data_IF_807787387371
#
_entry.id   IF_807787387371
#
_cell.length_a   1.000
_cell.length_b   1.000
_cell.length_c   1.000
_cell.angle_alpha   90.00
_cell.angle_beta   90.00
_cell.angle_gamma   90.00
#
_symmetry.space_group_name_H-M   'P 1'
#
loop_
_entity.id
_entity.type
_entity.pdbx_description
1 polymer ?
#
# COMPACT_ATOMS: atom_id res chain seq x y z
N UNK A 1 -3.09 -6.70 6.25
CA UNK A 1 -4.20 -6.04 5.44
C UNK A 1 -4.16 -4.63 5.76
N UNK A 2 -4.69 -3.97 6.57
CA UNK A 2 -4.78 -2.92 6.65
C UNK A 2 -3.33 -1.79 6.98
N UNK A 3 -2.68 -1.94 7.47
CA UNK A 3 -1.24 -1.27 7.25
C UNK A 3 -0.59 -1.57 6.18
N UNK A 4 -0.71 -2.17 4.83
CA UNK A 4 -0.41 -2.62 3.58
C UNK A 4 -1.33 -1.59 2.70
N UNK A 5 -2.59 -1.37 3.09
CA UNK A 5 -3.33 -0.63 2.49
C UNK A 5 -3.27 0.81 2.74
N UNK A 6 -2.75 1.00 3.79
CA UNK A 6 -2.13 2.49 4.84
C UNK A 6 -0.94 2.81 3.56
N UNK A 7 -0.08 1.93 3.52
CA UNK A 7 1.14 2.25 2.88
C UNK A 7 0.95 3.13 1.38
N UNK A 8 -0.18 2.06 0.69
CA UNK A 8 -0.62 1.76 -0.60
C UNK A 8 -1.67 2.88 -0.55
N UNK A 9 -2.69 2.60 -1.46
CA UNK A 9 -4.09 3.24 -1.92
C UNK A 9 -5.29 3.26 -1.09
N UNK A 10 -5.12 2.80 -0.09
CA UNK A 10 -5.99 2.77 1.41
C UNK A 10 -6.05 4.17 2.19
N UNK A 11 -7.33 4.94 2.15
CA UNK A 11 -7.69 5.88 2.74
C UNK A 11 -8.63 5.22 3.74
N UNK A 12 -8.20 6.47 5.08
CA UNK A 12 -8.93 6.66 6.05
C UNK A 12 -9.73 7.52 6.64
N UNK A 13 -10.80 7.27 6.27
CA UNK A 13 -12.19 8.55 6.39
C UNK A 13 -13.19 8.24 7.32
N UNK A 14 -13.32 9.94 7.83
CA UNK A 14 -14.10 9.89 8.81
C UNK A 14 -15.67 8.90 8.53
N UNK A 15 -16.41 8.71 9.47
CA UNK A 15 -17.43 7.70 9.51
C UNK A 15 -18.08 7.92 11.23
N UNK A 16 -19.12 8.77 11.20
CA UNK A 16 -19.37 8.80 12.77
C UNK A 16 -18.51 9.63 13.14
N UNK A 17 -18.05 9.14 14.68
CA UNK A 17 -17.04 9.57 15.47
C UNK A 17 -16.03 8.89 15.47
N UNK A 18 -15.92 7.90 14.47
CA UNK A 18 -14.67 7.18 14.23
C UNK A 18 -13.96 7.60 12.70
N UNK A 19 -13.10 6.72 12.18
CA UNK A 19 -12.72 6.71 10.91
C UNK A 19 -12.75 5.48 10.33
N UNK A 20 -12.82 5.04 9.41
CA UNK A 20 -13.07 3.88 8.33
C UNK A 20 -11.62 3.96 6.89
N UNK A 21 -11.35 2.65 7.37
CA UNK A 21 -10.26 2.37 5.69
C UNK A 21 -11.60 2.22 4.44
N UNK A 22 -11.35 2.94 3.86
CA UNK A 22 -11.76 2.73 2.57
C UNK A 22 -10.95 2.38 1.38
N UNK A 23 -10.87 0.88 0.42
CA UNK A 23 -10.29 1.34 -0.38
C UNK A 23 -10.98 1.32 -1.96
N UNK A 24 -10.49 1.74 -3.04
CA UNK A 24 -10.62 2.03 -4.15
C UNK A 24 -10.18 2.02 -5.37
N UNK A 25 -10.32 1.02 -6.08
CA UNK A 25 -9.56 1.12 -7.57
C UNK A 25 -10.28 1.20 -8.86
N UNK A 26 -9.70 1.24 -9.67
CA UNK A 26 -10.55 1.09 -11.07
C UNK A 26 -10.99 -0.45 -11.90
N UNK A 27 -12.40 -0.38 -12.30
CA UNK A 27 -12.53 -2.03 -12.21
C UNK A 27 -11.92 -2.80 -13.32
N UNK A 28 -10.98 -2.71 -13.38
CA UNK A 28 -9.41 -3.83 -14.35
C UNK A 28 -9.05 -3.78 -13.35
N UNK A 29 -9.13 -3.72 -11.86
CA UNK A 29 -8.47 -4.49 -10.80
C UNK A 29 -9.33 -5.31 -10.18
N UNK A 30 -10.66 -5.38 -10.68
CA UNK A 30 -11.56 -5.93 -9.51
C UNK A 30 -11.55 -7.19 -8.61
N UNK A 31 -10.63 -8.19 -8.97
CA UNK A 31 -10.27 -9.53 -8.74
C UNK A 31 -9.06 -8.76 -7.27
N UNK A 32 -8.51 -7.59 -7.24
CA UNK A 32 -7.74 -7.41 -6.45
C UNK A 32 -8.34 -6.38 -4.96
N UNK A 33 -9.41 -5.72 -5.67
CA UNK A 33 -10.35 -5.02 -4.95
C UNK A 33 -11.10 -6.28 -4.13
N UNK A 34 -12.20 -7.32 -4.92
CA UNK A 34 -12.46 -8.27 -3.65
C UNK A 34 -11.40 -9.78 -3.36
N UNK A 35 -10.04 -9.28 -3.66
CA UNK A 35 -9.39 -10.20 -2.39
C UNK A 35 -8.91 -9.08 -1.20
N UNK A 36 -9.04 -7.92 -1.22
CA UNK A 36 -8.46 -7.10 -0.13
C UNK A 36 -10.13 -7.28 0.58
N UNK A 37 -11.42 -6.94 0.24
CA UNK A 37 -12.57 -7.43 0.46
C UNK A 37 -12.42 -8.57 1.74
N UNK A 38 -12.45 -9.93 0.76
CA UNK A 38 -12.22 -11.13 1.46
C UNK A 38 -11.57 -11.15 3.02
N UNK A 39 -10.73 -10.17 3.08
CA UNK A 39 -9.80 -9.92 4.56
C UNK A 39 -10.41 -9.16 5.68
N UNK A 40 -11.20 -8.09 4.94
CA UNK A 40 -11.66 -7.18 5.93
C UNK A 40 -12.94 -7.57 5.78
N UNK A 41 -14.14 -8.11 5.25
CA UNK A 41 -15.83 -8.22 4.78
C UNK A 41 -16.53 -8.45 6.14
N UNK A 42 -15.76 -9.39 7.78
CA UNK A 42 -16.54 -9.13 8.99
C UNK A 42 -16.60 -7.65 9.43
N UNK A 43 -15.45 -6.93 9.04
CA UNK A 43 -15.82 -5.60 9.56
C UNK A 43 -16.57 -4.66 8.06
N UNK A 44 -16.71 -4.97 7.75
CA UNK A 44 -17.84 -4.42 6.28
C UNK A 44 -19.26 -4.26 6.18
N UNK A 45 -20.05 -3.56 6.12
CA UNK A 45 -21.72 -3.49 6.28
C UNK A 45 -21.85 -3.71 4.86
N UNK A 46 -21.32 -3.34 3.77
CA UNK A 46 -21.63 -3.49 2.38
C UNK A 46 -20.76 -4.47 1.79
N UNK A 47 -21.55 -5.25 0.74
CA UNK A 47 -20.41 -5.02 -0.23
C UNK A 47 -19.74 -4.37 -0.60
N UNK A 48 -18.18 -5.22 -1.62
CA UNK A 48 -18.10 -4.19 -3.15
C UNK A 48 -18.90 -3.85 -3.57
N UNK A 49 -19.09 -2.09 -3.87
CA UNK A 49 -19.81 -1.14 -4.68
C UNK A 49 -19.01 -0.69 -5.78
N UNK A 50 -19.49 -0.71 -7.29
CA UNK A 50 -19.65 -0.24 -8.55
C UNK A 50 -19.66 1.41 -7.98
N UNK A 51 -18.63 2.31 -8.78
CA UNK A 51 -19.02 3.56 -8.81
C UNK A 51 -18.97 4.21 -9.76
N UNK A 52 -20.10 4.06 -10.77
CA UNK A 52 -20.34 4.51 -11.82
C UNK A 52 -19.42 5.88 -12.73
N UNK A 53 -19.75 6.75 -11.72
CA UNK A 53 -18.53 7.76 -12.33
C UNK A 53 -17.34 7.82 -12.21
N UNK A 54 -16.75 7.22 -11.44
CA UNK A 54 -15.19 6.88 -11.67
C UNK A 54 -14.94 5.64 -12.49
N UNK A 55 -15.63 4.93 -13.17
CA UNK A 55 -15.09 3.18 -12.94
C UNK A 55 -14.50 2.40 -12.33
N UNK A 56 -14.91 2.84 -11.24
CA UNK A 56 -14.07 2.08 -10.08
C UNK A 56 -14.94 1.08 -9.12
N UNK A 57 -14.21 0.59 -8.48
CA UNK A 57 -14.68 -0.64 -7.44
C UNK A 57 -14.74 -0.34 -5.81
N UNK A 58 -15.62 -0.20 -5.16
CA UNK A 58 -15.28 0.41 -3.56
C UNK A 58 -15.42 -0.03 -2.68
N UNK A 59 -14.95 -0.36 -1.30
CA UNK A 59 -15.60 -0.67 -0.55
C UNK A 59 -15.18 -0.22 0.78
N UNK A 60 -16.06 -0.36 2.37
CA UNK A 60 -15.12 0.53 3.29
C UNK A 60 -15.66 -0.30 4.50
N UNK A 61 -14.90 -0.30 5.49
CA UNK A 61 -14.85 -0.89 7.29
C UNK A 61 -16.33 -0.03 7.89
N UNK A 62 -16.57 -0.85 9.17
CA UNK A 62 -17.24 0.62 9.79
C UNK A 62 -15.92 1.32 10.70
N UNK A 63 -16.54 2.24 10.97
CA UNK A 63 -16.26 3.20 11.82
C UNK A 63 -15.61 2.63 12.77
N UNK A 64 -14.49 2.69 13.17
CA UNK A 64 -13.42 1.87 14.22
C UNK A 64 -12.54 2.99 15.47
N UNK A 65 -12.30 2.75 16.47
CA UNK A 65 -11.73 3.72 17.09
C UNK A 65 -9.92 3.38 16.97
N UNK A 66 -9.46 2.24 16.78
CA UNK A 66 -8.19 1.53 16.56
C UNK A 66 -8.11 1.91 14.72
N UNK A 67 -8.75 2.40 14.08
CA UNK A 67 -9.06 3.00 12.52
C UNK A 67 -8.57 4.77 13.24
N UNK A 68 -9.35 5.12 13.85
CA UNK A 68 -9.20 6.60 14.29
C UNK A 68 -7.80 6.78 14.61
N UNK A 69 -7.30 5.60 15.99
CA UNK A 69 -5.69 6.02 16.26
C UNK A 69 -4.69 6.19 15.40
N UNK A 70 -5.27 5.21 14.41
CA UNK A 70 -4.02 4.95 13.25
C UNK A 70 -4.14 6.20 12.01
N UNK A 71 -5.51 6.90 12.59
CA UNK A 71 -5.50 8.21 11.47
C UNK A 71 -4.52 9.38 12.27
N UNK A 72 -4.47 9.09 13.35
CA UNK A 72 -3.77 10.88 14.25
C UNK A 72 -2.07 10.32 13.84
N UNK A 73 -1.85 8.99 14.11
CA UNK A 73 -0.39 8.78 13.72
C UNK A 73 0.15 8.47 12.23
N UNK A 74 -0.76 8.18 11.13
CA UNK A 74 -0.44 7.96 10.34
C UNK A 74 -0.65 9.78 9.45
N UNK A 75 -1.66 10.27 9.34
CA UNK A 75 -1.83 11.47 8.56
C UNK A 75 -1.70 12.67 9.24
N UNK A 76 -0.65 13.08 9.13
CA UNK A 76 -0.19 14.68 9.87
C UNK A 76 0.06 15.78 8.15
N UNK A 77 0.61 16.68 8.47
CA UNK A 77 1.05 17.21 7.19
C UNK A 77 1.49 16.51 5.87
N UNK A 78 2.54 15.46 6.41
CA UNK A 78 2.43 14.48 5.55
C UNK A 78 2.23 13.09 5.68
N UNK A 79 2.08 12.39 5.11
CA UNK A 79 1.92 10.33 5.80
C UNK A 79 2.87 10.48 6.04
N UNK A 80 2.79 9.95 7.73
CA UNK A 80 4.48 9.44 8.45
C UNK A 80 3.96 7.79 8.94
N UNK A 81 5.40 7.52 8.75
CA UNK A 81 5.50 5.67 9.21
C UNK A 81 5.15 5.56 10.79
N UNK A 82 4.28 5.12 11.84
CA UNK A 82 4.41 5.51 12.98
C UNK A 82 5.69 4.44 13.73
N UNK A 83 5.96 4.88 14.87
CA UNK A 83 7.10 4.20 15.85
C UNK A 83 6.57 2.69 16.00
N UNK A 84 7.85 1.62 15.47
CA UNK A 84 7.76 0.45 16.28
C UNK A 84 6.64 -0.29 14.97
N UNK A 85 5.95 0.29 14.10
CA UNK A 85 5.55 -0.36 12.70
C UNK A 85 6.78 -1.04 12.40
N UNK A 86 6.55 -2.56 11.82
CA UNK A 86 7.50 -3.27 11.35
C UNK A 86 7.04 -4.06 9.99
N UNK A 87 7.98 -4.01 8.78
CA UNK A 87 6.91 -4.37 7.90
C UNK A 87 7.67 -5.70 7.70
N UNK A 88 6.48 -6.52 7.03
CA UNK A 88 6.22 -8.07 7.12
C UNK A 88 6.48 -7.57 4.96
N UNK A 89 6.61 -9.38 4.96
CA UNK A 89 6.72 -9.65 3.82
C UNK A 89 5.15 -9.23 2.91
N UNK A 90 4.40 -9.94 3.81
CA UNK A 90 3.02 -9.63 3.70
C UNK A 90 2.40 -7.91 3.18
N UNK A 91 2.93 -7.29 4.18
CA UNK A 91 2.60 -5.43 3.69
C UNK A 91 3.54 -4.64 2.84
N UNK A 92 4.37 -5.11 2.52
CA UNK A 92 5.22 -5.02 1.43
C UNK A 92 5.29 -4.87 -0.25
N UNK A 93 4.61 -6.76 0.19
CA UNK A 93 3.62 -7.10 -1.25
C UNK A 93 2.63 -6.16 -1.20
N UNK A 94 1.59 -6.11 -0.50
CA UNK A 94 0.71 -5.27 -0.89
C UNK A 94 1.02 -3.59 -0.93
N UNK A 95 1.96 -2.89 -0.56
CA UNK A 95 2.52 -1.84 -1.10
C UNK A 95 2.59 -1.61 -2.26
N UNK A 96 3.39 -2.49 -2.84
CA UNK A 96 3.93 -3.17 -4.26
C UNK A 96 3.56 -3.00 -4.98
N UNK A 97 2.11 -3.80 -4.55
CA UNK A 97 0.77 -4.12 -5.68
C UNK A 97 -0.20 -2.74 -5.85
N UNK A 98 0.19 -1.89 -4.26
CA UNK A 98 -0.66 -0.34 -4.86
C UNK A 98 0.47 0.36 -5.52
N UNK A 99 0.95 0.45 -5.20
CA UNK A 99 2.03 1.48 -5.71
C UNK A 99 3.32 1.41 -6.35
N UNK A 100 3.64 0.20 -6.70
CA UNK A 100 4.95 -0.23 -7.41
C UNK A 100 4.94 -0.32 -9.20
N UNK A 101 5.97 0.53 -9.42
CA UNK A 101 5.92 0.19 -10.66
C UNK A 101 7.02 -0.46 -11.50
N UNK A 102 6.69 -1.44 -12.59
CA UNK A 102 7.95 -1.81 -12.95
C UNK A 102 8.73 -1.50 -14.32
N UNK A 103 10.00 -2.01 -14.19
CA UNK A 103 11.08 -1.40 -14.96
C UNK A 103 11.42 -2.66 -15.86
N UNK A 104 12.50 -2.60 -16.71
CA UNK A 104 13.30 -3.66 -17.37
C UNK A 104 13.78 -4.78 -16.35
N UNK A 105 14.56 -4.39 -15.67
CA UNK A 105 15.16 -5.24 -14.49
C UNK A 105 15.25 -5.18 -13.47
N UNK A 106 13.79 -4.04 -12.74
CA UNK A 106 13.72 -3.89 -11.43
C UNK A 106 12.97 -3.41 -11.39
N UNK A 107 12.21 -2.84 -10.40
CA UNK A 107 11.08 -1.27 -9.70
C UNK A 107 11.12 -0.99 -8.77
N UNK A 108 10.24 0.47 -9.07
CA UNK A 108 9.97 1.35 -7.82
C UNK A 108 8.80 1.42 -6.98
N UNK A 109 8.59 2.20 -6.48
CA UNK A 109 7.06 2.07 -5.50
C UNK A 109 6.85 3.74 -5.37
N UNK A 110 6.23 4.23 -5.48
CA UNK A 110 5.84 6.00 -5.21
C UNK A 110 5.73 6.32 -3.67
N UNK A 111 6.29 7.30 -3.63
CA UNK A 111 6.72 7.97 -1.68
C UNK A 111 6.42 9.33 -1.81
N UNK A 112 5.40 9.66 -2.85
CA UNK A 112 4.99 11.40 -2.57
C UNK A 112 4.28 11.61 -1.63
N UNK A 113 3.43 10.40 -1.15
CA UNK A 113 2.64 11.34 -0.20
C UNK A 113 3.53 11.37 1.39
N UNK A 114 4.57 10.45 1.23
CA UNK A 114 5.37 10.74 3.01
C UNK A 114 6.43 11.60 2.85
N UNK A 115 6.69 12.05 4.44
CA UNK A 115 7.87 12.48 4.94
C UNK A 115 9.39 12.11 4.40
N UNK A 116 9.91 12.73 4.44
CA UNK A 116 11.60 12.20 4.88
C UNK A 116 12.08 11.54 5.63
N UNK A 117 11.71 11.59 7.07
CA UNK A 117 12.10 10.90 7.58
C UNK A 117 11.40 9.51 7.71
N UNK A 118 9.87 9.38 7.36
CA UNK A 118 9.26 8.06 7.07
C UNK A 118 9.76 7.50 5.65
N UNK A 119 10.56 7.87 4.60
CA UNK A 119 11.05 7.45 3.40
C UNK A 119 12.58 6.69 4.57
N UNK A 120 12.86 7.11 5.02
CA UNK A 120 14.19 7.03 5.54
C UNK A 120 13.77 5.70 6.81
N UNK A 121 12.87 5.74 7.42
CA UNK A 121 12.22 4.87 8.26
C UNK A 121 12.28 3.84 7.03
N UNK A 122 11.55 3.20 5.79
CA UNK A 122 11.05 2.46 5.10
C UNK A 122 12.32 1.75 4.69
N UNK A 123 13.39 2.81 4.04
CA UNK A 123 14.72 2.55 3.52
C UNK A 123 15.24 1.09 4.87
N UNK A 124 15.23 1.84 6.14
CA UNK A 124 15.84 0.76 7.18
C UNK A 124 15.47 -0.36 7.10
N UNK A 125 13.87 -0.54 7.18
CA UNK A 125 13.31 -1.45 7.07
C UNK A 125 13.50 -2.67 6.01
N UNK A 126 13.36 -1.93 4.83
CA UNK A 126 13.57 -2.78 3.68
C UNK A 126 15.17 -3.07 3.65
N UNK A 127 16.19 -2.42 4.28
CA UNK A 127 17.07 -3.09 4.21
C UNK A 127 17.30 -4.48 5.26
N UNK A 128 16.54 -4.56 6.08
CA UNK A 128 16.46 -5.91 7.16
C UNK A 128 16.09 -6.87 6.21
N UNK A 129 15.86 -7.01 5.36
CA UNK A 129 15.26 -7.62 3.99
C UNK A 129 15.93 -7.97 3.06
N UNK A 130 17.32 -6.71 3.34
CA UNK A 130 18.46 -7.04 2.74
C UNK A 130 18.46 -6.34 0.87
N UNK A 131 17.30 -5.53 1.41
CA UNK A 131 16.77 -5.08 -0.03
C UNK A 131 17.13 -3.63 0.30
N UNK A 132 18.55 -3.34 -0.68
CA UNK A 132 18.60 -1.90 -0.83
C UNK A 132 18.07 -0.95 -1.97
N UNK A 133 17.84 0.31 -2.02
CA UNK A 133 17.08 0.97 -2.42
C UNK A 133 17.40 2.32 -2.04
N UNK A 134 17.27 3.64 -3.52
CA UNK A 134 17.42 4.59 -3.84
C UNK A 134 16.36 5.80 -3.34
N UNK A 135 16.39 6.87 -3.34
CA UNK A 135 15.22 8.00 -3.63
C UNK A 135 15.66 8.67 -5.05
N UNK A 136 14.72 8.12 -5.83
CA UNK A 136 14.42 8.89 -7.63
C UNK A 136 13.31 9.44 -7.49
N UNK A 137 14.03 10.92 -8.05
CA UNK A 137 11.96 11.95 -8.77
C UNK A 137 12.28 11.52 -9.99
N UNK A 138 10.98 11.79 -10.73
CA UNK A 138 10.36 11.73 -12.16
C UNK A 138 9.48 12.97 -12.10
N UNK A 139 8.82 13.18 -13.44
CA UNK A 139 7.99 13.69 -13.59
C UNK A 139 6.92 13.76 -12.60
N UNK A 140 6.44 12.43 -12.28
CA UNK A 140 5.24 12.25 -11.30
C UNK A 140 5.77 11.98 -9.99
N UNK A 141 6.73 12.66 -9.38
CA UNK A 141 7.16 13.04 -7.73
C UNK A 141 8.21 11.85 -7.55
N UNK A 142 8.54 12.21 -6.29
CA UNK A 142 9.35 11.05 -5.97
C UNK A 142 9.40 9.31 -5.52
N UNK A 143 9.99 8.37 -6.08
CA UNK A 143 9.95 7.03 -5.91
C UNK A 143 11.11 6.55 -5.30
N UNK A 144 10.71 5.31 -4.55
CA UNK A 144 12.15 4.41 -3.99
C UNK A 144 11.90 3.41 -4.82
N UNK A 145 13.35 3.45 -5.17
CA UNK A 145 14.02 2.51 -6.63
C UNK A 145 14.71 1.31 -5.82
N UNK A 146 13.66 -0.18 -5.91
CA UNK A 146 15.01 -0.78 -6.05
C UNK A 146 16.02 -1.01 -6.27
N UNK A 147 17.35 -1.19 -5.74
CA UNK A 147 18.84 -1.17 -6.76
C UNK A 147 18.32 -2.70 -7.60
N UNK A 148 18.93 -2.25 -8.61
CA UNK A 148 18.84 -3.72 -9.53
C UNK A 148 19.90 -5.48 -8.54
N UNK A 149 20.39 -5.04 -7.93
CA UNK A 149 21.32 -5.95 -6.97
C UNK A 149 20.46 -6.90 -6.02
N UNK A 150 19.29 -5.73 -5.81
CA UNK A 150 18.49 -5.96 -4.27
C UNK A 150 17.42 -6.71 -5.20
N UNK A 151 17.03 -6.85 -6.97
CA UNK A 151 15.83 -6.80 -7.34
C UNK A 151 15.41 -8.69 -6.57
N UNK A 152 16.33 -9.42 -7.15
CA UNK A 152 16.40 -11.11 -6.88
C UNK A 152 15.60 -11.14 -5.26
N UNK A 153 16.22 -10.37 -4.22
CA UNK A 153 15.29 -10.42 -3.15
C UNK A 153 14.64 -10.06 -2.92
N UNK A 154 14.02 -8.95 -3.43
CA UNK A 154 12.80 -8.17 -3.33
C UNK A 154 11.94 -9.32 -3.78
N UNK A 155 11.76 -9.58 -5.31
CA UNK A 155 11.03 -10.49 -5.68
C UNK A 155 10.79 -12.23 -4.87
N UNK A 156 11.73 -12.30 -4.46
CA UNK A 156 12.28 -13.63 -3.77
C UNK A 156 10.53 -13.33 -2.19
N UNK A 157 11.18 -11.91 -1.42
CA UNK A 157 10.42 -11.57 -0.52
C UNK A 157 8.51 -11.38 -0.85
N UNK A 158 8.47 -11.17 -1.89
CA UNK A 158 6.98 -10.30 -2.32
C UNK A 158 6.34 -11.74 -3.11
N UNK A 159 7.20 -12.39 -3.93
CA UNK A 159 6.40 -13.35 -4.71
C UNK A 159 5.15 -14.14 -3.81
N UNK A 160 5.31 -14.80 -2.97
CA UNK A 160 4.51 -15.56 -2.52
C UNK A 160 3.06 -15.07 -2.21
N UNK A 161 3.03 -13.92 -1.99
CA UNK A 161 1.64 -12.80 -2.14
C UNK A 161 1.41 -12.12 -2.86
N UNK A 162 1.89 -11.74 -3.90
CA UNK A 162 1.78 -11.36 -5.31
C UNK A 162 0.44 -11.76 -5.62
N UNK A 163 -0.75 -11.62 -5.82
CA UNK A 163 -2.21 -11.43 -6.71
C UNK A 163 -1.76 -11.81 -8.15
N UNK A 164 -2.24 -13.20 -8.50
CA UNK A 164 -2.03 -13.31 -10.58
C UNK A 164 -2.45 -12.13 -11.16
N UNK A 165 -3.70 -11.03 -10.64
CA UNK A 165 -3.86 -10.22 -11.38
C UNK A 165 -3.31 -8.65 -11.38
N UNK A 166 -1.97 -9.22 -10.06
CA UNK A 166 -1.11 -7.82 -10.18
C UNK A 166 -0.13 -8.68 -10.48
N UNK A 167 0.64 -9.95 -10.57
CA UNK A 167 2.02 -10.54 -11.23
C UNK A 167 2.36 -9.37 -12.61
N UNK A 168 1.43 -8.66 -13.34
CA UNK A 168 2.55 -7.77 -14.81
C UNK A 168 3.58 -6.97 -14.08
N UNK A 169 2.99 -6.36 -12.27
CA UNK A 169 3.69 -5.18 -12.01
C UNK A 169 5.37 -6.10 -11.49
N UNK A 170 5.60 -7.37 -11.33
CA UNK A 170 6.71 -7.70 -11.74
C UNK A 170 7.23 -7.51 -12.79
N UNK A 171 8.68 -7.89 -13.28
CA UNK A 171 9.77 -7.93 -14.63
C UNK A 171 9.90 -9.25 -14.52
#
# INVERSE_FOLDING_TARGET
MVIGCLLGDGTLSRSGKNYRLRIEHSVKHSEYVTWKYGYLKRICISPVQHVVSHSSLRFGTVGHPQLSLLRHVWYQTAKQIPNGLELTPFIIAIWFMDDGTKHRDTVDISIHSFSRASIEKLQKQLLKFRIDTTVNSDSKGPRLYIRKKSYPNFKKLVSPYIQKCMAYKLP
#
